data_IF_207804188171
#
_entry.id   IF_207804188171
#
_cell.length_a   1.000
_cell.length_b   1.000
_cell.length_c   1.000
_cell.angle_alpha   90.00
_cell.angle_beta   90.00
_cell.angle_gamma   90.00
#
_symmetry.space_group_name_H-M   'P 1'
#
loop_
_entity.id
_entity.type
_entity.pdbx_description
1 polymer ?
#
# COMPACT_ATOMS: atom_id res chain seq x y z
N UNK A 1 4.17 -15.57 -6.96
CA UNK A 1 3.09 -16.52 -6.31
C UNK A 1 2.64 -15.47 -5.09
N UNK A 2 0.92 -15.56 -5.08
CA UNK A 2 0.50 -15.01 -4.06
C UNK A 2 0.32 -15.61 -2.71
N UNK A 3 1.32 -14.76 -2.00
CA UNK A 3 1.67 -15.49 -0.11
C UNK A 3 0.64 -15.22 1.03
N UNK A 4 0.41 -14.18 1.00
CA UNK A 4 -1.02 -13.97 1.95
C UNK A 4 -2.51 -12.94 1.35
N UNK A 5 -3.76 -12.89 1.87
CA UNK A 5 -4.17 -12.38 1.84
C UNK A 5 -5.11 -11.97 2.98
N UNK A 6 -5.01 -11.29 3.31
CA UNK A 6 -5.87 -10.86 4.18
C UNK A 6 -6.93 -9.56 3.99
N UNK A 7 -8.07 -9.59 5.31
CA UNK A 7 -9.17 -8.91 4.88
C UNK A 7 -9.82 -8.09 5.73
N UNK A 8 -9.90 -6.86 5.87
CA UNK A 8 -10.59 -5.92 7.18
C UNK A 8 -11.54 -4.89 6.49
N UNK A 9 -12.63 -5.11 7.79
CA UNK A 9 -14.21 -3.80 6.95
C UNK A 9 -14.73 -3.78 8.19
N UNK A 10 -15.99 -3.40 7.46
CA UNK A 10 -16.84 -2.91 8.48
C UNK A 10 -18.09 -3.12 7.98
N UNK A 11 -19.39 -4.26 8.78
CA UNK A 11 -20.11 -4.67 8.53
C UNK A 11 -21.56 -3.48 8.69
N UNK A 12 -22.59 -4.02 8.10
CA UNK A 12 -23.91 -3.28 7.60
C UNK A 12 -24.24 -2.54 9.08
N UNK A 13 -24.09 -3.29 10.16
CA UNK A 13 -24.37 -3.06 11.45
C UNK A 13 -23.15 -2.34 12.27
N UNK A 14 -21.97 -1.67 11.56
CA UNK A 14 -20.97 -0.99 11.67
C UNK A 14 -19.90 -1.38 12.64
N UNK A 15 -20.00 -2.82 12.80
CA UNK A 15 -19.36 -3.24 13.65
C UNK A 15 -18.33 -3.88 12.24
N UNK A 16 -16.70 -3.56 13.08
CA UNK A 16 -15.65 -3.85 12.30
C UNK A 16 -15.08 -5.58 12.87
N UNK A 17 -14.58 -5.99 11.26
CA UNK A 17 -14.15 -7.20 11.13
C UNK A 17 -12.34 -7.54 10.57
N UNK A 18 -11.83 -8.21 11.30
CA UNK A 18 -10.72 -8.82 10.34
C UNK A 18 -10.39 -10.06 10.39
N UNK A 19 -10.02 -10.20 9.25
CA UNK A 19 -9.60 -12.07 8.63
C UNK A 19 -8.09 -11.91 8.06
N UNK A 20 -7.32 -12.83 8.28
CA UNK A 20 -6.14 -13.40 8.22
C UNK A 20 -5.93 -14.36 7.29
N UNK A 21 -4.72 -13.87 6.85
CA UNK A 21 -4.63 -15.76 5.71
C UNK A 21 -5.45 -16.48 5.15
N UNK A 22 -7.11 -15.86 4.86
CA UNK A 22 -7.85 -16.43 4.12
C UNK A 22 -7.48 -16.42 2.37
N UNK A 23 -8.14 -17.84 2.16
CA UNK A 23 -7.95 -17.64 0.32
C UNK A 23 -8.64 -16.72 -0.63
N UNK A 24 -8.35 -15.90 -1.25
CA UNK A 24 -8.37 -15.27 -2.17
C UNK A 24 -10.05 -15.20 -2.69
N UNK A 25 -10.32 -16.69 -2.87
CA UNK A 25 -12.02 -16.86 -3.29
C UNK A 25 -12.79 -16.59 -1.95
N UNK A 26 -12.10 -17.28 -1.17
CA UNK A 26 -13.00 -16.90 0.02
C UNK A 26 -13.04 -15.29 0.47
N UNK A 27 -12.23 -14.36 0.15
CA UNK A 27 -12.36 -12.72 0.45
C UNK A 27 -13.18 -12.27 -0.64
N UNK A 28 -13.24 -12.77 -1.98
CA UNK A 28 -14.02 -12.82 -3.11
C UNK A 28 -15.91 -12.72 -2.94
N UNK A 29 -16.04 -14.05 -2.29
CA UNK A 29 -17.72 -14.15 -1.43
C UNK A 29 -17.81 -13.30 -0.39
N UNK A 30 -17.02 -13.17 0.41
CA UNK A 30 -17.11 -12.05 1.72
C UNK A 30 -17.26 -10.87 1.29
N UNK A 31 -16.78 -9.68 0.37
CA UNK A 31 -17.21 -8.35 0.28
C UNK A 31 -18.37 -7.93 -0.30
N UNK A 32 -19.15 -8.38 -0.44
CA UNK A 32 -20.54 -8.08 0.14
C UNK A 32 -21.31 -8.30 1.61
N UNK A 33 -20.15 -8.50 2.39
CA UNK A 33 -21.24 -8.07 3.74
C UNK A 33 -20.63 -7.26 4.11
N UNK A 34 -19.27 -6.38 3.90
CA UNK A 34 -19.56 -5.22 4.80
C UNK A 34 -19.77 -3.95 3.95
N UNK A 35 -19.70 -3.12 4.36
CA UNK A 35 -20.31 -1.75 4.23
C UNK A 35 -19.11 -0.73 3.62
N UNK A 36 -17.61 -1.44 3.87
CA UNK A 36 -16.44 -0.83 3.46
C UNK A 36 -15.47 -1.92 3.80
N UNK A 37 -14.61 -2.80 3.07
CA UNK A 37 -13.87 -3.67 2.99
C UNK A 37 -12.59 -3.47 1.87
N UNK A 38 -11.32 -3.66 3.11
CA UNK A 38 -10.23 -3.43 2.60
C UNK A 38 -9.56 -5.19 2.27
N UNK A 39 -8.84 -5.31 1.45
CA UNK A 39 -8.05 -6.47 1.01
C UNK A 39 -6.64 -5.86 0.84
N UNK A 40 -6.15 -7.17 1.81
CA UNK A 40 -4.40 -6.66 1.51
C UNK A 40 -4.05 -8.03 0.79
N UNK A 41 -2.97 -7.60 -0.43
CA UNK A 41 -2.29 -9.30 -0.78
C UNK A 41 -1.21 -8.99 -0.96
N UNK A 42 0.10 -9.82 -0.59
CA UNK A 42 1.29 -9.98 -0.53
C UNK A 42 1.90 -10.73 -1.38
N UNK A 43 2.58 -10.48 -2.65
CA UNK A 43 2.62 -11.53 -3.34
C UNK A 43 4.37 -11.80 -3.89
N UNK A 44 4.89 -12.68 -4.74
CA UNK A 44 6.44 -12.20 -5.02
C UNK A 44 6.64 -11.53 -6.22
N UNK A 45 5.23 -11.75 -7.00
CA UNK A 45 5.98 -10.90 -8.71
C UNK A 45 4.24 -9.88 -8.23
N UNK A 46 4.36 -9.14 -8.71
CA UNK A 46 3.12 -8.04 -8.81
C UNK A 46 2.64 -7.99 -10.39
N UNK A 47 3.66 -8.55 -11.16
CA UNK A 47 3.96 -8.07 -12.45
C UNK A 47 2.51 -9.24 -12.80
N UNK A 48 3.03 -10.67 -12.20
CA UNK A 48 2.25 -12.08 -12.82
C UNK A 48 0.91 -12.17 -12.05
N UNK A 49 0.73 -11.69 -10.68
CA UNK A 49 -0.03 -11.98 -9.64
C UNK A 49 -1.30 -11.20 -9.86
N UNK A 50 -0.99 -9.70 -10.08
CA UNK A 50 -2.39 -8.46 -9.90
C UNK A 50 -3.33 -8.67 -10.85
N UNK A 51 -2.96 -9.37 -12.54
CA UNK A 51 -4.29 -9.52 -13.01
C UNK A 51 -5.21 -10.65 -12.62
N UNK A 52 -4.59 -11.68 -12.33
CA UNK A 52 -5.18 -13.05 -11.73
C UNK A 52 -6.06 -12.60 -10.11
N UNK A 53 -5.39 -11.72 -9.41
CA UNK A 53 -6.14 -11.14 -8.57
C UNK A 53 -7.26 -10.28 -8.48
N UNK A 54 -7.22 -8.91 -9.22
CA UNK A 54 -8.12 -8.37 -10.35
C UNK A 54 -9.08 -9.10 -10.98
N UNK A 55 -9.06 -10.53 -11.46
CA UNK A 55 -9.59 -11.51 -12.26
C UNK A 55 -11.05 -11.68 -11.00
N UNK A 56 -10.06 -12.58 -10.01
CA UNK A 56 -11.03 -12.77 -9.08
C UNK A 56 -12.05 -12.17 -7.93
N UNK A 57 -11.49 -10.51 -8.12
CA UNK A 57 -12.25 -9.87 -7.32
C UNK A 57 -13.00 -9.12 -7.98
N UNK A 58 -12.96 -9.36 -9.52
CA UNK A 58 -14.17 -8.57 -10.65
C UNK A 58 -13.50 -7.43 -10.79
N UNK A 59 -12.75 -6.78 -10.55
CA UNK A 59 -11.93 -5.50 -10.77
C UNK A 59 -11.48 -5.62 -12.39
N UNK A 60 -12.15 -4.52 -12.86
CA UNK A 60 -12.02 -4.61 -14.39
C UNK A 60 -11.22 -3.54 -14.86
N UNK A 61 -10.06 -3.97 -14.74
CA UNK A 61 -8.53 -2.95 -14.90
C UNK A 61 -7.72 -3.41 -15.60
N UNK A 62 -6.75 -2.96 -16.22
CA UNK A 62 -5.57 -3.73 -17.03
C UNK A 62 -4.49 -2.92 -16.03
N UNK A 63 -4.10 -3.50 -15.27
CA UNK A 63 -2.80 -3.30 -14.52
C UNK A 63 -1.79 -2.75 -14.94
N UNK A 64 -0.84 -3.02 -16.56
CA UNK A 64 0.03 -2.66 -17.23
C UNK A 64 -0.25 -1.61 -17.77
N UNK A 65 -1.47 -0.70 -17.17
CA UNK A 65 -0.49 0.84 -17.12
C UNK A 65 -0.53 1.38 -16.14
N UNK A 66 -0.29 0.72 -14.73
CA UNK A 66 0.06 1.77 -13.66
C UNK A 66 1.20 0.64 -13.64
N UNK A 67 1.63 -0.23 -13.97
CA UNK A 67 2.68 -1.17 -14.07
C UNK A 67 4.22 -0.45 -15.02
N UNK A 68 3.47 0.26 -15.84
CA UNK A 68 4.47 0.79 -16.79
C UNK A 68 4.86 2.30 -16.31
N UNK A 69 4.67 2.35 -15.55
CA UNK A 69 4.96 3.98 -14.68
C UNK A 69 6.34 3.64 -14.13
N UNK A 70 7.17 4.48 -14.03
CA UNK A 70 8.76 4.71 -13.49
C UNK A 70 8.14 4.99 -11.49
N UNK A 71 7.60 6.24 -11.56
CA UNK A 71 7.23 7.31 -10.75
C UNK A 71 5.95 6.79 -9.80
N UNK A 72 4.69 7.85 -10.18
CA UNK A 72 3.68 7.39 -9.63
C UNK A 72 2.81 7.32 -11.09
N UNK A 73 1.67 6.09 -10.60
CA UNK A 73 0.37 6.26 -11.81
C UNK A 73 -0.72 6.26 -11.28
N UNK A 74 -2.01 6.80 -12.14
CA UNK A 74 -3.42 6.18 -11.82
C UNK A 74 -3.95 6.08 -13.06
N UNK A 75 -5.15 5.25 -13.03
CA UNK A 75 -5.86 4.99 -14.01
C UNK A 75 -7.56 5.38 -13.42
N UNK A 76 -8.18 5.82 -14.27
CA UNK A 76 -9.60 5.66 -13.67
C UNK A 76 -10.42 4.92 -15.12
N UNK A 77 -10.78 3.98 -14.51
CA UNK A 77 -11.76 2.74 -15.41
C UNK A 77 -13.38 3.16 -15.00
N UNK A 78 -13.54 3.95 -14.44
CA UNK A 78 -15.45 4.54 -14.53
C UNK A 78 -15.80 4.35 -13.16
N UNK A 79 -15.70 2.88 -12.91
CA UNK A 79 -16.26 2.43 -11.49
C UNK A 79 -15.08 1.54 -10.44
N UNK A 80 -13.80 1.89 -11.08
CA UNK A 80 -12.48 1.34 -10.52
C UNK A 80 -11.66 2.56 -10.62
N UNK A 81 -11.15 3.05 -9.44
CA UNK A 81 -10.00 3.88 -9.79
C UNK A 81 -8.67 2.87 -9.65
N UNK A 82 -7.48 2.64 -10.04
CA UNK A 82 -6.18 2.08 -9.53
C UNK A 82 -5.29 3.66 -9.53
N UNK A 83 -4.59 2.95 -8.41
CA UNK A 83 -3.48 4.05 -8.46
C UNK A 83 -1.91 3.38 -7.95
N UNK A 84 -0.84 3.42 -8.51
CA UNK A 84 0.30 2.57 -8.10
C UNK A 84 1.12 4.39 -7.56
N UNK A 85 1.76 3.41 -6.28
CA UNK A 85 2.80 4.34 -5.44
C UNK A 85 4.07 3.77 -5.52
N UNK A 86 5.46 4.38 -5.55
CA UNK A 86 6.58 3.92 -5.35
C UNK A 86 6.53 3.52 -3.85
N UNK A 87 6.93 2.65 -3.23
CA UNK A 87 7.54 2.57 -1.97
C UNK A 87 9.48 2.02 -1.89
N UNK A 88 9.47 2.87 -1.60
CA UNK A 88 10.99 3.69 -1.60
C UNK A 88 11.93 2.32 0.06
N UNK A 89 12.61 1.66 -0.30
CA UNK A 89 13.33 0.88 0.46
C UNK A 89 14.64 1.18 0.54
N UNK A 90 15.22 1.53 1.65
CA UNK A 90 16.76 1.72 1.41
C UNK A 90 17.74 0.52 2.40
N UNK A 91 18.52 -0.05 1.93
CA UNK A 91 19.32 -0.79 2.29
C UNK A 91 20.96 -0.61 3.01
N UNK A 92 21.24 -1.42 3.41
CA UNK A 92 22.95 -0.77 3.48
C UNK A 92 23.71 -0.54 2.63
N UNK A 93 23.48 -1.17 1.36
CA UNK A 93 24.24 -1.15 0.54
C UNK A 93 23.65 -0.61 -1.18
N UNK A 94 22.35 -0.52 -1.14
CA UNK A 94 21.20 -0.12 -1.87
C UNK A 94 19.99 0.11 -2.02
N UNK A 95 19.04 1.24 -2.72
CA UNK A 95 18.08 1.65 -2.41
C UNK A 95 17.43 0.78 -3.60
N UNK A 96 16.41 0.36 -3.08
CA UNK A 96 15.47 -0.13 -4.49
C UNK A 96 13.78 0.36 -4.24
N UNK A 97 13.12 0.26 -5.28
CA UNK A 97 11.66 1.03 -5.32
C UNK A 97 10.60 -0.33 -5.70
N UNK A 98 9.77 -0.71 -4.97
CA UNK A 98 8.88 -1.80 -4.83
C UNK A 98 7.50 -0.93 -5.49
N UNK A 99 6.36 -1.21 -6.16
CA UNK A 99 5.57 -0.45 -6.56
C UNK A 99 4.12 -1.43 -5.46
N UNK A 100 3.46 0.06 -5.17
CA UNK A 100 2.22 -0.76 -4.25
C UNK A 100 1.06 -0.26 -4.99
N UNK A 101 0.09 -1.74 -5.73
CA UNK A 101 -0.97 -0.60 -6.09
C UNK A 101 -2.12 -0.85 -5.17
N UNK A 102 -2.90 -0.04 -5.17
CA UNK A 102 -4.63 0.28 -4.74
C UNK A 102 -4.87 0.53 -5.71
N UNK A 103 -6.00 -0.64 -5.64
CA UNK A 103 -7.33 -0.48 -6.28
C UNK A 103 -9.10 -0.04 -5.27
N UNK A 104 -9.25 0.73 -5.51
CA UNK A 104 -10.71 1.12 -5.47
C UNK A 104 -11.96 0.97 -6.57
N UNK A 105 -12.69 0.19 -5.96
CA UNK A 105 -13.95 0.48 -6.50
C UNK A 105 -15.11 0.12 -5.22
N UNK A 106 -16.65 1.01 -5.31
CA UNK A 106 -17.74 0.64 -4.38
C UNK A 106 -17.69 -0.03 -3.00
N UNK A 107 -17.03 0.72 -2.10
CA UNK A 107 -17.30 -0.26 -0.62
C UNK A 107 -16.14 -0.68 -0.55
N UNK A 108 -15.03 -1.23 -1.88
CA UNK A 108 -14.00 -1.99 -1.66
C UNK A 108 -12.64 -1.29 -2.08
N UNK A 109 -11.49 -1.74 -1.18
CA UNK A 109 -9.95 -1.06 -1.40
C UNK A 109 -9.26 -2.36 -1.34
N UNK A 110 -8.94 -2.64 -2.36
CA UNK A 110 -7.25 -3.68 -2.63
C UNK A 110 -5.88 -3.05 -2.49
N UNK A 111 -5.29 -3.66 -1.92
CA UNK A 111 -3.39 -3.80 -2.21
C UNK A 111 -3.28 -4.42 -2.33
N UNK A 112 -1.98 -4.54 -3.04
CA UNK A 112 -1.17 -5.81 -3.84
C UNK A 112 -0.02 -4.91 -3.60
N UNK A 113 0.74 -5.54 -2.84
CA UNK A 113 2.66 -5.25 -2.60
C UNK A 113 3.05 -6.59 -2.69
N UNK A 114 4.90 -6.64 -2.84
CA UNK A 114 5.50 -7.41 -2.34
C UNK A 114 5.89 -7.04 -0.37
N UNK A 115 6.91 -8.25 -0.45
CA UNK A 115 7.38 -8.09 1.15
C UNK A 115 7.91 -6.79 1.44
N UNK A 116 8.63 -5.93 0.47
CA UNK A 116 8.96 -4.25 0.48
C UNK A 116 7.90 -3.30 1.09
N UNK A 117 6.28 -4.07 0.48
CA UNK A 117 5.28 -3.04 1.29
C UNK A 117 5.60 -3.38 2.95
N UNK A 118 6.02 -3.93 3.57
CA UNK A 118 5.69 -4.34 4.84
C UNK A 118 4.73 -3.11 6.13
N UNK A 119 5.34 -2.35 5.05
CA UNK A 119 4.53 -0.78 6.33
C UNK A 119 2.93 -0.78 5.80
N UNK A 120 2.78 -1.56 4.87
CA UNK A 120 1.02 -1.74 4.50
C UNK A 120 0.63 -3.11 5.59
N UNK A 121 1.50 -3.92 5.60
CA UNK A 121 1.35 -5.06 6.62
C UNK A 121 0.77 -4.82 8.01
N UNK A 122 1.77 -3.76 7.97
CA UNK A 122 1.80 -3.49 9.36
C UNK A 122 0.63 -1.94 9.66
N UNK A 123 0.29 -1.42 8.68
CA UNK A 123 -1.17 -0.53 9.15
C UNK A 123 -2.41 -1.12 9.26
N UNK A 124 -1.93 -2.51 8.07
CA UNK A 124 -3.11 -3.70 8.49
C UNK A 124 -3.67 -4.24 9.45
N UNK A 125 -2.33 -4.60 10.45
CA UNK A 125 -2.44 -5.13 11.50
C UNK A 125 -3.39 -4.16 12.57
N UNK A 126 -3.33 -2.79 12.66
CA UNK A 126 -4.06 -1.98 13.18
C UNK A 126 -5.32 -1.50 12.53
N UNK A 127 -5.97 -2.64 11.50
CA UNK A 127 -6.89 -1.92 11.09
C UNK A 127 -8.54 -2.11 11.97
N UNK A 128 -8.42 -3.18 12.70
CA UNK A 128 -9.42 -2.70 13.82
C UNK A 128 -9.54 -1.63 14.13
N UNK A 129 -8.46 -1.03 14.83
CA UNK A 129 -8.64 0.71 15.65
C UNK A 129 -8.59 1.91 14.29
N UNK A 130 -8.16 1.45 13.08
CA UNK A 130 -8.71 2.26 11.59
C UNK A 130 -10.03 2.17 11.70
N UNK A 131 -10.67 1.02 11.35
CA UNK A 131 -12.37 1.25 11.09
C UNK A 131 -12.59 1.37 12.24
N UNK A 132 -12.75 1.20 13.25
CA UNK A 132 -13.37 1.77 14.89
C UNK A 132 -13.63 3.43 14.46
N UNK A 133 -12.52 4.13 13.90
CA UNK A 133 -12.17 5.69 13.65
C UNK A 133 -12.80 6.42 12.18
N UNK A 134 -13.10 5.37 11.48
CA UNK A 134 -14.35 5.63 10.73
C UNK A 134 -15.68 6.77 10.86
N UNK A 135 -15.98 7.05 9.78
CA UNK A 135 -17.14 7.78 10.11
C UNK A 135 -18.39 6.46 10.73
N UNK A 136 -19.26 6.94 11.16
CA UNK A 136 -20.62 5.83 11.94
C UNK A 136 -21.71 6.52 11.50
N UNK A 137 -21.95 7.94 10.84
CA UNK A 137 -23.29 8.14 10.12
C UNK A 137 -23.54 7.30 9.35
N UNK A 138 -24.52 6.86 8.53
CA UNK A 138 -25.01 6.92 7.31
C UNK A 138 -24.91 7.90 6.23
N UNK A 139 -24.92 9.06 6.94
CA UNK A 139 -24.54 10.29 5.73
C UNK A 139 -23.60 10.02 5.09
N UNK A 140 -22.14 10.06 6.12
CA UNK A 140 -20.96 10.03 6.31
C UNK A 140 -20.53 8.61 5.75
N UNK A 141 -20.83 7.63 5.44
CA UNK A 141 -20.73 6.13 5.00
C UNK A 141 -19.40 6.81 3.33
N UNK A 142 -19.83 7.55 2.58
CA UNK A 142 -18.96 7.63 1.14
C UNK A 142 -17.56 8.18 1.62
N UNK A 143 -17.48 8.78 3.27
CA UNK A 143 -16.05 9.19 3.21
C UNK A 143 -14.96 8.20 3.71
N UNK A 144 -16.01 7.83 4.42
CA UNK A 144 -15.21 6.09 4.83
C UNK A 144 -13.85 5.39 4.11
N UNK A 145 -14.44 5.12 2.66
CA UNK A 145 -13.22 5.01 1.61
C UNK A 145 -12.23 6.04 1.16
N UNK A 146 -12.35 7.16 1.06
CA UNK A 146 -11.72 8.23 0.84
C UNK A 146 -10.51 8.39 2.06
N UNK A 147 -11.06 8.12 3.17
CA UNK A 147 -10.48 8.53 4.50
C UNK A 147 -9.16 7.53 4.60
N UNK A 148 -10.14 5.86 4.67
CA UNK A 148 -9.21 5.11 4.67
C UNK A 148 -8.23 5.17 3.48
N UNK A 149 -8.47 5.27 2.14
CA UNK A 149 -7.00 5.77 0.75
C UNK A 149 -6.22 6.79 1.30
N UNK A 150 -6.62 7.95 2.11
CA UNK A 150 -5.59 8.71 2.12
C UNK A 150 -4.80 8.09 3.57
N UNK A 151 -5.22 6.96 4.16
CA UNK A 151 -4.50 6.74 5.51
C UNK A 151 -3.41 5.96 4.57
N UNK A 152 -3.43 4.96 3.58
CA UNK A 152 -2.97 4.03 3.08
C UNK A 152 -1.80 4.82 2.10
N UNK A 153 -2.57 5.97 1.56
CA UNK A 153 -1.25 6.91 1.25
C UNK A 153 0.05 7.80 1.97
N UNK A 154 -0.72 8.15 3.17
CA UNK A 154 0.03 8.70 4.02
C UNK A 154 1.30 7.59 4.59
N UNK A 155 0.83 6.46 4.60
CA UNK A 155 1.68 5.73 5.24
C UNK A 155 2.83 5.22 4.28
N UNK A 156 2.41 5.45 3.04
CA UNK A 156 3.21 5.20 1.46
C UNK A 156 4.24 6.27 1.68
N UNK A 157 3.65 7.75 1.72
CA UNK A 157 4.48 8.73 2.12
C UNK A 157 5.60 8.83 2.56
N UNK A 158 5.24 8.74 4.19
CA UNK A 158 5.98 8.60 5.11
C UNK A 158 6.73 7.94 5.07
N UNK A 159 6.90 7.00 4.82
CA UNK A 159 7.76 5.90 4.81
C UNK A 159 8.69 6.39 3.59
N UNK A 160 8.18 6.82 2.35
CA UNK A 160 9.10 7.06 1.73
C UNK A 160 9.77 8.69 2.05
N UNK A 161 9.48 9.20 2.82
CA UNK A 161 9.85 10.63 3.22
C UNK A 161 11.55 10.25 4.71
N UNK A 162 11.03 9.21 5.02
CA UNK A 162 11.98 8.21 5.87
C UNK A 162 13.19 7.80 4.80
N UNK A 163 12.88 7.02 3.63
CA UNK A 163 14.02 6.61 3.20
C UNK A 163 15.01 8.32 2.35
N UNK A 164 14.17 8.94 2.29
CA UNK A 164 14.75 10.03 1.51
C UNK A 164 15.66 10.51 2.35
N UNK A 165 15.42 10.99 3.91
CA UNK A 165 16.13 11.26 4.63
C UNK A 165 17.29 10.54 5.08
N UNK A 166 17.37 9.12 5.17
CA UNK A 166 18.18 8.17 5.30
C UNK A 166 19.45 8.05 4.13
N UNK A 167 18.74 8.44 2.70
CA UNK A 167 19.34 8.81 1.68
C UNK A 167 20.33 10.23 2.45
N UNK A 168 19.96 11.11 2.37
CA UNK A 168 20.61 12.77 2.91
C UNK A 168 21.82 12.07 3.67
N UNK A 169 21.31 11.68 5.23
CA UNK A 169 22.21 11.49 5.83
C UNK A 169 23.49 10.43 5.61
N UNK A 170 23.26 9.47 4.17
CA UNK A 170 24.47 8.45 4.01
C UNK A 170 25.61 9.64 2.51
N UNK A 171 24.93 10.12 2.07
CA UNK A 171 25.47 11.28 1.36
C UNK A 171 26.33 12.07 2.00
N UNK A 172 25.56 12.68 3.49
CA UNK A 172 26.33 13.81 4.04
C UNK A 172 27.62 13.27 4.67
N UNK A 173 27.58 11.76 5.41
CA UNK A 173 28.96 11.35 5.72
C UNK A 173 29.31 10.34 4.80
N UNK A 174 29.31 10.34 3.38
CA UNK A 174 30.61 10.44 2.66
C UNK A 174 30.96 11.45 2.42
N UNK A 175 30.61 12.65 2.00
CA UNK A 175 31.09 13.68 1.46
C UNK A 175 31.98 14.03 3.21
N UNK A 176 31.78 14.06 4.11
CA UNK A 176 32.65 13.97 5.45
C UNK A 176 34.04 12.69 5.55
N UNK A 177 33.84 11.52 4.91
CA UNK A 177 34.67 10.41 4.68
C UNK A 177 35.36 11.22 3.40
N UNK A 178 34.95 11.73 2.70
CA UNK A 178 35.98 11.98 1.22
C UNK A 178 36.66 13.03 1.68
N UNK A 179 36.21 14.20 2.40
CA UNK A 179 36.75 15.64 3.22
C UNK A 179 37.83 15.27 3.26
N UNK A 180 37.81 14.17 4.17
CA UNK A 180 39.58 13.83 4.76
C UNK A 180 39.82 14.16 6.55
N UNK A 181 40.44 14.17 6.88
CA UNK A 181 40.81 15.39 7.94
C UNK A 181 41.80 15.88 7.12
N UNK A 182 41.92 17.51 6.75
CA UNK A 182 42.32 18.28 6.40
C UNK A 182 43.98 18.15 7.55
N UNK A 183 44.95 17.73 6.81
CA UNK A 183 46.21 17.62 7.05
C UNK A 183 46.38 19.05 7.24
N UNK A 184 46.45 19.97 8.53
CA UNK A 184 47.60 21.61 8.93
C UNK A 184 48.87 20.72 8.87
N UNK A 185 48.99 21.06 7.76
CA UNK A 185 50.55 21.02 7.76
C UNK A 185 50.69 22.53 8.66
N UNK A 186 51.80 22.26 9.48
CA UNK A 186 52.00 23.37 10.57
C UNK A 186 53.40 23.09 9.57
N UNK A 187 53.51 24.70 8.87
CA UNK A 187 54.90 25.06 8.68
C UNK A 187 55.89 25.83 10.03
#
# INVERSE_FOLDING_TARGET
>A
MLKTVSMAGIEEQGVPFKRESIALDEAAKTISIGTLTWIECVVDDIVSETPKILEKLDIKMDPKVLLSGYVSAYEDAGDTLGIMLPFIVTGDSRTQTSPVLIFMKKDLIVTIHDDYGGKITKLYNYSNSLMRKLPKEPEQWADRQTILLFRLMDEVSETNFSSLRTIVEQAEQLEIDLAGPRQVERD
#
